data_IF_737787046788
#
_entry.id   IF_737787046788
#
_cell.length_a   1.000
_cell.length_b   1.000
_cell.length_c   1.000
_cell.angle_alpha   90.00
_cell.angle_beta   90.00
_cell.angle_gamma   90.00
#
_symmetry.space_group_name_H-M   'P 1'
#
loop_
_entity.id
_entity.type
_entity.pdbx_description
1 polymer ?
#
# COMPACT_ATOMS: atom_id res chain seq x y z
N UNK A 1 -7.07 -2.22 9.64
CA UNK A 1 -6.61 -1.56 8.49
C UNK A 1 -5.31 -1.06 8.51
N UNK A 2 -4.78 -1.32 7.46
CA UNK A 2 -3.15 -0.67 7.62
C UNK A 2 -3.07 -0.65 5.95
N UNK A 3 -1.96 0.24 5.50
CA UNK A 3 -1.39 0.52 4.35
C UNK A 3 0.23 -0.15 4.37
N UNK A 4 0.93 -0.41 5.28
CA UNK A 4 1.88 -1.10 5.04
C UNK A 4 2.91 -0.23 3.91
N UNK A 5 3.28 1.19 4.72
CA UNK A 5 3.82 2.16 3.43
C UNK A 5 5.78 1.81 3.91
N UNK A 6 6.11 0.47 3.21
CA UNK A 6 7.15 -0.01 3.37
C UNK A 6 8.29 0.88 2.57
N UNK A 7 7.51 1.84 1.00
CA UNK A 7 8.48 2.64 0.39
C UNK A 7 7.66 3.81 0.07
N UNK A 8 7.96 5.29 -0.17
CA UNK A 8 7.01 6.22 -0.42
C UNK A 8 6.94 5.83 -2.48
N UNK A 9 7.11 5.28 -3.26
CA UNK A 9 6.46 4.50 -4.43
C UNK A 9 5.83 3.58 -4.44
N UNK A 10 4.17 3.81 -4.44
CA UNK A 10 3.42 2.72 -4.41
C UNK A 10 3.36 1.14 -5.14
N UNK A 11 4.03 1.50 -6.00
CA UNK A 11 4.44 0.16 -7.01
C UNK A 11 5.55 -0.66 -6.31
N UNK A 12 6.90 0.28 -5.58
CA UNK A 12 7.40 -0.28 -4.88
C UNK A 12 7.20 -1.48 -3.71
N UNK A 13 6.50 -0.54 -3.08
CA UNK A 13 5.56 -0.69 -1.50
C UNK A 13 5.07 -2.05 -1.66
N UNK A 14 4.06 -2.07 -2.74
CA UNK A 14 3.84 -3.82 -3.09
C UNK A 14 4.60 -4.29 -3.41
N UNK A 15 5.80 -4.45 -3.92
CA UNK A 15 6.32 -5.55 -4.29
C UNK A 15 7.23 -5.85 -2.92
N UNK A 16 7.52 -5.11 -1.69
CA UNK A 16 7.78 -5.24 -0.51
C UNK A 16 6.78 -5.81 -0.10
N UNK A 17 5.62 -5.96 0.09
CA UNK A 17 4.86 -6.84 0.96
C UNK A 17 4.78 -8.07 1.05
N UNK A 18 5.24 -8.38 2.23
CA UNK A 18 5.10 -10.40 2.04
C UNK A 18 3.64 -10.94 1.27
N UNK A 19 3.75 -12.24 1.37
CA UNK A 19 2.54 -13.08 0.64
C UNK A 19 1.78 -12.69 1.21
N UNK A 20 1.11 -12.69 2.78
CA UNK A 20 0.05 -13.01 3.62
C UNK A 20 -0.29 -11.05 2.90
N UNK A 21 0.33 -10.11 3.23
CA UNK A 21 -0.12 -8.91 2.57
C UNK A 21 -1.08 -8.78 1.47
N UNK A 22 0.21 -9.13 0.69
CA UNK A 22 -0.12 -8.75 -0.84
C UNK A 22 -1.62 -9.11 -1.10
N UNK A 23 -2.10 -10.34 -0.91
CA UNK A 23 -3.12 -10.65 -0.68
C UNK A 23 -4.20 -10.41 0.01
N UNK A 24 -4.29 -9.67 1.31
CA UNK A 24 -5.10 -9.28 2.13
C UNK A 24 -5.27 -7.84 2.15
N UNK A 25 -4.12 -7.15 1.48
CA UNK A 25 -4.13 -5.48 1.54
C UNK A 25 -4.57 -5.21 0.23
N UNK A 26 -4.98 -6.06 -0.64
CA UNK A 26 -5.94 -5.85 -1.87
C UNK A 26 -7.51 -5.61 -1.19
N UNK A 27 -8.26 -6.30 -0.44
CA UNK A 27 -9.30 -5.87 0.25
C UNK A 27 -9.46 -4.59 0.76
N UNK A 28 -8.62 -4.86 1.48
CA UNK A 28 -9.08 -3.32 2.61
C UNK A 28 -8.17 -2.20 1.98
N UNK A 29 -7.40 -2.20 1.25
CA UNK A 29 -7.33 -0.84 0.10
C UNK A 29 -8.71 -0.70 -0.39
N UNK A 30 -9.01 -1.37 -1.19
CA UNK A 30 -10.49 -1.66 -2.00
C UNK A 30 -11.65 -0.94 -0.89
N UNK A 31 -11.32 -1.75 0.35
CA UNK A 31 -12.23 -1.17 1.52
C UNK A 31 -12.09 0.77 1.89
N UNK A 32 -11.28 0.89 1.81
CA UNK A 32 -10.66 2.29 2.42
C UNK A 32 -10.87 3.25 1.00
N UNK A 33 -10.95 2.95 -0.07
CA UNK A 33 -11.01 3.62 -1.16
C UNK A 33 -13.12 3.90 -1.87
N UNK A 34 -13.58 2.76 -1.10
CA UNK A 34 -15.01 2.74 -1.26
C UNK A 34 -15.34 3.73 -0.25
N UNK A 35 -15.03 3.30 1.37
CA UNK A 35 -15.54 4.44 2.04
C UNK A 35 -15.80 6.16 2.02
N UNK A 36 -13.89 6.33 1.59
CA UNK A 36 -14.11 7.83 1.02
C UNK A 36 -14.85 7.91 -0.27
N UNK A 37 -15.49 7.57 -1.16
CA UNK A 37 -16.52 7.98 -1.48
C UNK A 37 -17.95 7.64 -0.80
N UNK A 38 -18.18 7.39 -0.12
CA UNK A 38 -19.58 6.85 0.72
C UNK A 38 -19.27 8.19 1.72
N UNK A 39 -18.64 8.60 2.42
CA UNK A 39 -17.91 9.58 3.39
C UNK A 39 -18.54 10.83 2.60
N UNK A 40 -17.46 10.90 1.33
CA UNK A 40 -17.26 12.18 0.71
C UNK A 40 -18.54 12.89 -0.07
N UNK A 41 -18.86 11.62 -0.73
CA UNK A 41 -20.17 12.03 -1.47
C UNK A 41 -21.51 11.37 -1.72
N UNK A 42 -21.42 10.39 -0.59
CA UNK A 42 -23.27 9.68 -0.42
C UNK A 42 -22.76 8.52 -1.54
N UNK A 43 -23.76 8.10 -0.45
CA UNK A 43 -23.85 6.23 -1.82
C UNK A 43 -24.97 6.20 -2.96
N UNK A 44 -24.54 7.29 -3.41
CA UNK A 44 -25.62 7.50 -4.47
C UNK A 44 -24.51 7.02 -5.76
N UNK A 45 -23.65 7.24 -5.88
CA UNK A 45 -22.22 6.80 -6.88
C UNK A 45 -21.97 5.26 -6.59
N UNK A 46 -21.54 4.85 -5.21
CA UNK A 46 -21.08 3.77 -4.40
C UNK A 46 -22.17 2.97 -5.01
N UNK A 47 -23.44 2.65 -4.59
CA UNK A 47 -24.12 1.84 -4.72
C UNK A 47 -24.50 1.92 -6.31
N UNK A 48 -24.51 2.76 -7.23
CA UNK A 48 -24.90 2.16 -8.87
C UNK A 48 -23.51 1.60 -9.21
N UNK A 49 -22.23 1.74 -8.65
CA UNK A 49 -21.09 0.88 -9.28
C UNK A 49 -20.56 -0.30 -8.67
N UNK A 50 -21.70 -0.09 -7.55
CA UNK A 50 -21.26 -1.85 -6.84
C UNK A 50 -19.95 -1.59 -5.68
N UNK A 51 -19.74 -0.54 -5.53
CA UNK A 51 -18.97 -0.47 -4.31
C UNK A 51 -19.03 -1.08 -2.90
N UNK A 52 -18.11 -1.77 -2.40
CA UNK A 52 -17.76 -2.20 -0.99
C UNK A 52 -19.07 -1.09 0.00
N UNK A 53 -19.17 -1.26 0.79
CA UNK A 53 -20.17 -1.01 2.58
C UNK A 53 -19.18 -0.20 3.09
N UNK A 54 -19.52 0.62 4.04
CA UNK A 54 -18.64 1.37 4.73
C UNK A 54 -17.95 0.39 5.69
N UNK A 55 -16.64 0.74 5.69
CA UNK A 55 -15.96 -0.39 6.59
C UNK A 55 -15.04 0.85 7.03
N UNK A 56 -15.17 0.36 8.96
CA UNK A 56 -13.54 0.97 9.53
C UNK A 56 -13.99 2.79 9.37
N UNK A 57 -14.64 3.55 9.00
CA UNK A 57 -14.81 4.83 8.82
C UNK A 57 -13.99 5.61 9.67
N UNK A 58 -13.52 5.62 11.15
CA UNK A 58 -12.85 6.18 12.00
C UNK A 58 -11.58 5.54 11.94
N UNK A 59 -11.27 4.57 11.53
CA UNK A 59 -9.67 4.11 11.35
C UNK A 59 -9.10 5.11 10.98
N UNK A 60 -7.65 5.49 11.66
CA UNK A 60 -6.61 6.53 11.06
C UNK A 60 -6.03 6.24 9.67
N UNK A 61 -6.16 5.13 9.03
CA UNK A 61 -5.95 4.73 8.14
C UNK A 61 -6.75 5.21 7.12
N UNK A 62 -8.38 4.87 7.34
CA UNK A 62 -9.26 4.97 6.31
C UNK A 62 -9.86 6.62 6.38
N UNK A 63 -9.31 7.34 7.43
CA UNK A 63 -9.19 8.97 7.68
C UNK A 63 -8.49 9.65 6.65
N UNK A 64 -6.94 8.81 6.97
CA UNK A 64 -5.52 9.42 5.94
C UNK A 64 -6.52 9.56 4.28
N UNK A 65 -7.21 8.60 4.12
CA UNK A 65 -7.24 8.00 2.47
C UNK A 65 -8.13 9.36 1.97
N UNK A 66 -9.53 9.39 2.72
CA UNK A 66 -10.33 10.85 2.31
C UNK A 66 -10.04 12.15 2.47
N UNK A 67 -8.81 12.48 3.06
CA UNK A 67 -7.71 13.40 3.53
C UNK A 67 -7.82 14.08 2.64
N UNK A 68 -7.02 14.51 1.02
CA UNK A 68 -6.60 14.53 0.16
C UNK A 68 -6.78 13.65 -1.11
N UNK A 69 -7.01 14.74 -2.11
CA UNK A 69 -6.94 13.55 -3.69
C UNK A 69 -5.79 12.84 -3.38
N UNK A 70 -4.63 13.39 -2.94
CA UNK A 70 -3.27 12.83 -3.17
C UNK A 70 -3.25 11.59 -2.47
N UNK A 71 -3.73 11.37 -1.36
CA UNK A 71 -3.89 10.30 -0.60
C UNK A 71 -4.36 9.33 -0.91
N UNK A 72 -5.49 9.58 -1.53
CA UNK A 72 -6.42 8.49 -2.22
C UNK A 72 -6.03 8.00 -3.77
N UNK A 73 -5.62 9.19 -4.24
CA UNK A 73 -4.56 8.30 -5.92
C UNK A 73 -3.10 7.81 -5.67
N UNK A 74 -3.18 8.19 -4.42
CA UNK A 74 -1.68 6.95 -3.82
C UNK A 74 -1.68 5.49 -3.16
N UNK A 75 -3.08 5.38 -2.51
CA UNK A 75 -3.54 3.99 -2.11
C UNK A 75 -3.88 3.72 -3.48
N UNK A 76 -5.04 4.13 -4.63
CA UNK A 76 -5.29 3.85 -5.66
C UNK A 76 -4.51 2.61 -6.74
N UNK A 77 -3.12 3.72 -6.76
CA UNK A 77 -1.91 3.20 -7.36
C UNK A 77 -0.89 1.63 -6.67
N UNK A 78 -1.49 1.83 -4.98
CA UNK A 78 -0.82 1.21 -4.36
C UNK A 78 -1.69 0.02 -4.45
N UNK A 79 -2.97 -0.36 -4.26
CA UNK A 79 -4.28 -1.16 -4.59
C UNK A 79 -3.66 -1.35 -6.28
N UNK A 80 -3.87 -1.20 -7.18
CA UNK A 80 -3.32 -1.46 -8.23
C UNK A 80 -2.20 -2.00 -8.69
N UNK A 81 -1.23 -1.61 -8.37
CA UNK A 81 0.15 -2.59 -7.86
C UNK A 81 0.22 -3.81 -7.05
N UNK A 82 -0.90 -3.47 -5.96
CA UNK A 82 -0.71 -5.27 -4.93
C UNK A 82 -1.98 -6.17 -6.09
N UNK A 83 -2.57 -5.88 -6.90
CA UNK A 83 -3.07 -6.92 -7.40
C UNK A 83 -2.26 -7.20 -8.43
N UNK A 84 -1.66 -6.75 -9.19
CA UNK A 84 -0.36 -6.89 -10.38
C UNK A 84 0.38 -7.55 -9.69
N UNK A 85 0.77 -7.49 -8.42
CA UNK A 85 1.60 -8.51 -7.72
C UNK A 85 1.06 -9.63 -7.26
N UNK A 86 -0.03 -9.56 -6.88
CA UNK A 86 -0.51 -10.91 -7.14
C UNK A 86 -0.78 -11.70 -7.88
N UNK A 87 -1.35 -11.59 -9.19
CA UNK A 87 -0.94 -11.86 -10.22
C UNK A 87 0.49 -12.74 -10.62
N UNK A 88 1.42 -11.98 -10.51
CA UNK A 88 2.65 -11.76 -10.48
C UNK A 88 2.66 -13.19 -9.89
N UNK A 89 2.85 -13.61 -8.71
CA UNK A 89 3.15 -13.84 -7.44
C UNK A 89 2.60 -15.49 -7.74
N UNK A 90 1.01 -15.62 -8.17
CA UNK A 90 0.17 -16.48 -8.31
C UNK A 90 -0.39 -17.40 -9.16
N UNK A 91 -0.37 -16.30 -10.25
CA UNK A 91 -1.22 -16.41 -11.76
C UNK A 91 -2.38 -16.37 -11.66
N UNK A 92 -2.95 -15.73 -10.96
CA UNK A 92 -4.98 -15.73 -11.11
C UNK A 92 -4.72 -14.00 -10.76
N UNK A 93 -6.11 -13.44 -10.91
CA UNK A 93 -7.11 -12.06 -11.08
C UNK A 93 -7.65 -12.13 -9.30
N UNK A 94 -7.06 -11.15 -8.72
CA UNK A 94 -8.11 -11.06 -7.57
C UNK A 94 -9.62 -10.61 -7.93
N UNK A 95 -10.63 -10.95 -7.10
CA UNK A 95 -12.26 -10.41 -7.53
C UNK A 95 -11.79 -9.28 -7.12
N UNK A 96 -11.53 -8.75 -6.05
CA UNK A 96 -11.47 -6.97 -6.25
C UNK A 96 -11.27 -6.20 -7.87
N UNK A 97 -10.67 -6.44 -8.20
CA UNK A 97 -10.42 -6.24 -9.74
C UNK A 97 -11.19 -5.38 -10.49
N UNK A 98 -12.41 -5.90 -10.02
CA UNK A 98 -13.78 -5.54 -10.61
C UNK A 98 -14.27 -3.96 -10.08
N UNK A 99 -13.31 -3.50 -9.03
CA UNK A 99 -13.75 -2.33 -8.79
C UNK A 99 -12.42 -1.03 -9.51
N UNK A 100 -11.08 -1.96 -10.36
CA UNK A 100 -10.44 -0.78 -10.58
C UNK A 100 -10.66 0.39 -11.26
N UNK A 101 -11.55 0.27 -12.53
CA UNK A 101 -12.52 0.97 -12.98
C UNK A 101 -13.24 2.05 -12.48
N UNK A 102 -14.37 1.85 -11.38
CA UNK A 102 -14.67 2.44 -10.81
C UNK A 102 -13.84 3.47 -9.71
N UNK A 103 -13.07 2.72 -9.07
CA UNK A 103 -12.04 3.87 -7.81
C UNK A 103 -11.38 4.39 -8.99
N UNK A 104 -11.21 4.71 -9.95
CA UNK A 104 -9.97 5.23 -10.79
C UNK A 104 -11.01 6.58 -10.58
N UNK A 105 -11.85 6.38 -10.95
CA UNK A 105 -12.65 8.38 -10.59
C UNK A 105 -13.07 8.50 -9.15
N UNK A 106 -11.80 9.42 -8.93
CA UNK A 106 -12.03 10.02 -7.42
C UNK A 106 -13.26 10.46 -6.76
N UNK A 107 -13.32 10.69 -5.13
CA UNK A 107 -14.83 11.54 -4.61
C UNK A 107 -14.86 12.96 -5.62
N UNK A 108 -16.16 13.58 -6.06
CA UNK A 108 -16.07 15.04 -6.53
C UNK A 108 -15.71 15.55 -5.32
N UNK A 109 -15.93 15.66 -4.58
CA UNK A 109 -15.81 16.33 -3.41
C UNK A 109 -14.21 16.87 -3.07
N UNK A 110 -13.65 16.18 -3.49
CA UNK A 110 -11.91 16.48 -4.32
C UNK A 110 -11.66 17.79 -5.11
N UNK A 111 -12.64 17.87 -5.37
CA UNK A 111 -12.37 18.91 -6.77
C UNK A 111 -12.19 20.25 -6.23
N UNK A 112 -12.35 20.70 -5.07
CA UNK A 112 -12.15 21.98 -4.61
C UNK A 112 -11.88 22.09 -3.30
N UNK A 113 -10.42 21.38 -2.96
CA UNK A 113 -9.73 20.97 -1.91
C UNK A 113 -8.35 20.93 -2.50
N UNK A 114 -7.25 22.06 -1.73
CA UNK A 114 -6.03 22.13 -2.11
C UNK A 114 -5.19 21.64 -1.23
N UNK A 115 -5.26 20.30 -0.78
CA UNK A 115 -4.70 19.43 0.31
C UNK A 115 -3.65 18.72 -0.45
N UNK A 116 -2.57 18.62 0.24
CA UNK A 116 -1.31 18.14 -0.36
C UNK A 116 -1.36 16.39 0.46
N UNK A 117 -0.29 15.17 -0.71
CA UNK A 117 -0.05 14.34 0.20
C UNK A 117 0.59 14.63 1.80
N UNK A 118 0.39 13.69 2.44
CA UNK A 118 0.73 13.15 3.90
C UNK A 118 1.06 11.99 3.68
N UNK A 119 2.39 11.81 4.71
CA UNK A 119 2.64 9.89 5.20
C UNK A 119 1.55 9.55 5.85
N UNK A 120 1.30 8.37 5.29
CA UNK A 120 -0.02 7.55 6.29
C UNK A 120 0.13 7.47 7.34
N UNK A 121 -1.02 7.14 8.16
CA UNK A 121 -0.79 6.74 9.97
C UNK A 121 -0.07 6.05 10.27
N UNK A 122 1.19 5.89 10.94
CA UNK A 122 2.50 4.58 11.76
C UNK A 122 0.94 4.00 12.40
N UNK A 123 0.25 3.03 12.40
CA UNK A 123 -0.57 2.18 12.93
C UNK A 123 -0.02 0.65 12.88
N UNK A 124 0.53 0.77 14.34
CA UNK A 124 1.64 -0.03 14.64
C UNK A 124 2.04 0.13 16.48
N UNK A 125 2.88 -0.98 16.76
CA UNK A 125 3.25 -0.59 18.39
C UNK A 125 4.41 0.48 18.34
N UNK A 126 3.88 1.13 19.91
CA UNK A 126 5.00 2.48 19.83
C UNK A 126 6.07 2.24 19.82
N UNK A 127 6.84 1.05 20.12
CA UNK A 127 8.57 0.68 19.90
C UNK A 127 9.05 0.67 18.83
N UNK A 128 7.53 0.63 17.43
CA UNK A 128 8.68 0.65 15.89
C UNK A 128 8.04 2.06 15.23
N UNK A 129 7.61 2.79 15.77
CA UNK A 129 7.16 4.19 15.48
C UNK A 129 8.54 4.72 15.55
N UNK A 130 8.46 6.07 14.67
CA UNK A 130 9.52 7.19 14.34
C UNK A 130 9.23 7.87 13.52
N UNK A 131 9.98 9.34 13.24
CA UNK A 131 10.11 9.90 12.35
C UNK A 131 10.46 9.93 10.75
N UNK A 132 10.41 8.84 10.54
CA UNK A 132 10.54 8.31 9.13
C UNK A 132 9.24 7.54 9.17
N UNK A 133 8.04 7.57 8.72
CA UNK A 133 7.13 6.74 7.96
C UNK A 133 7.52 5.47 7.61
N UNK A 134 8.54 5.58 6.08
CA UNK A 134 8.41 4.06 5.52
C UNK A 134 9.50 3.29 6.95
N UNK A 135 10.95 4.00 7.37
CA UNK A 135 11.38 3.54 8.36
C UNK A 135 10.74 2.63 9.64
N UNK A 136 9.28 3.42 10.07
CA UNK A 136 8.50 2.71 10.89
C UNK A 136 8.20 1.30 10.50
N UNK A 137 7.59 1.93 9.11
CA UNK A 137 6.82 0.13 8.93
C UNK A 137 7.98 -0.35 8.09
N UNK A 138 9.34 -0.57 7.91
CA UNK A 138 10.10 -1.30 7.89
C UNK A 138 10.34 -1.74 9.06
N UNK A 139 10.84 -1.08 10.11
CA UNK A 139 10.87 -1.69 11.38
C UNK A 139 9.72 -2.67 11.83
N UNK A 140 9.15 -2.03 11.62
CA UNK A 140 7.12 -2.92 11.82
C UNK A 140 7.43 -4.33 11.11
N UNK A 141 7.95 -4.46 10.06
CA UNK A 141 8.05 -5.68 9.43
C UNK A 141 8.99 -7.12 9.62
N UNK A 142 10.33 -5.98 10.27
CA UNK A 142 11.19 -6.93 11.06
C UNK A 142 11.20 -7.42 12.32
N UNK A 143 9.71 -6.35 13.13
CA UNK A 143 9.84 -6.83 14.38
C UNK A 143 8.83 -8.03 14.55
N UNK A 144 7.68 -7.51 14.08
CA UNK A 144 6.51 -7.67 14.37
C UNK A 144 5.95 -9.27 13.03
N UNK A 145 6.57 -8.87 12.00
CA UNK A 145 5.87 -9.90 10.81
C UNK A 145 6.96 -10.83 10.38
N UNK A 146 8.30 -11.17 10.95
CA UNK A 146 9.57 -12.35 10.30
C UNK A 146 9.43 -13.04 10.61
N UNK A 147 8.37 -13.74 11.40
CA UNK A 147 7.46 -15.09 12.01
C UNK A 147 7.26 -15.61 10.71
N UNK A 148 6.08 -15.15 10.21
CA UNK A 148 5.61 -15.21 8.74
C UNK A 148 5.61 -15.00 7.11
N UNK A 149 6.23 -13.69 7.15
CA UNK A 149 7.04 -13.29 5.95
C UNK A 149 7.31 -13.81 4.98
N UNK A 150 6.69 -13.91 3.90
CA UNK A 150 7.35 -14.50 2.72
C UNK A 150 6.92 -14.16 1.31
N UNK A 151 8.11 -14.24 0.23
CA UNK A 151 8.07 -13.71 -0.85
C UNK A 151 7.96 -14.61 -2.08
N UNK A 152 6.78 -15.20 -2.25
CA UNK A 152 6.58 -16.41 -3.84
C UNK A 152 6.72 -15.34 -4.57
N UNK A 153 7.53 -16.01 -5.59
CA UNK A 153 8.96 -15.59 -7.10
C UNK A 153 9.41 -13.88 -6.97
N UNK A 154 9.40 -13.28 -5.69
CA UNK A 154 9.90 -11.98 -5.43
C UNK A 154 11.17 -12.17 -3.90
N UNK A 155 12.16 -11.49 -4.71
CA UNK A 155 13.53 -11.37 -3.37
C UNK A 155 13.23 -10.77 -2.47
N UNK A 156 13.32 -11.29 -1.22
CA UNK A 156 12.95 -10.12 -0.02
C UNK A 156 13.77 -8.55 -0.26
N UNK A 157 12.60 -7.77 0.43
CA UNK A 157 13.27 -6.47 0.35
C UNK A 157 14.72 -6.39 1.32
N UNK A 158 15.70 -5.71 0.70
CA UNK A 158 16.72 -5.50 1.27
C UNK A 158 16.70 -5.46 2.49
N UNK A 159 15.92 -4.35 2.98
CA UNK A 159 15.51 -3.83 4.39
C UNK A 159 15.63 -5.02 5.52
N UNK A 160 14.92 -6.25 4.90
CA UNK A 160 14.75 -7.60 5.86
C UNK A 160 15.08 -8.21 6.10
N UNK A 161 16.09 -8.41 4.61
CA UNK A 161 17.61 -9.04 5.00
C UNK A 161 18.43 -8.74 5.59
N UNK A 162 18.67 -7.29 5.95
CA UNK A 162 19.67 -6.61 7.16
C UNK A 162 20.79 -5.79 6.15
N UNK A 163 20.04 -5.92 4.57
CA UNK A 163 20.97 -5.03 3.46
C UNK A 163 20.51 -3.26 3.75
N UNK A 164 21.70 -2.47 3.30
CA UNK A 164 21.93 -1.13 3.06
C UNK A 164 22.01 -0.74 1.98
N UNK A 165 20.70 0.36 1.10
CA UNK A 165 21.28 0.80 0.48
C UNK A 165 22.37 0.86 -0.42
N UNK A 166 23.15 1.02 0.53
CA UNK A 166 24.81 2.02 -0.05
C UNK A 166 25.54 0.61 -0.17
N UNK A 167 25.07 -0.54 -0.13
CA UNK A 167 26.07 -1.74 -0.21
C UNK A 167 25.83 -1.80 -1.38
N UNK A 168 24.77 -1.41 -2.46
CA UNK A 168 25.06 -1.89 -3.92
C UNK A 168 26.17 -1.80 -5.07
N UNK A 169 26.80 -1.24 -4.76
CA UNK A 169 28.00 0.00 -5.81
C UNK A 169 29.35 -0.67 -5.38
N UNK A 170 29.84 -1.65 -5.03
CA UNK A 170 30.92 -2.12 -5.09
C UNK A 170 31.09 -3.30 -5.31
N UNK A 171 30.88 -4.30 -6.45
CA UNK A 171 31.41 -5.35 -7.27
C UNK A 171 31.85 -5.00 -8.18
N UNK A 172 33.15 -4.27 -8.34
CA UNK A 172 33.85 -4.15 -8.62
C UNK A 172 34.54 -4.95 -9.22
N UNK A 173 34.62 -5.11 -10.84
CA UNK A 173 35.34 -6.36 -11.92
C UNK A 173 36.50 -5.95 -11.76
N UNK A 174 37.35 -7.07 -11.21
CA UNK A 174 38.52 -7.43 -11.62
C UNK A 174 38.13 -8.30 -12.94
N UNK A 175 39.11 -7.59 -13.49
CA UNK A 175 39.33 -7.85 -14.65
C UNK A 175 41.29 -8.41 -14.39
N UNK A 176 41.39 -9.72 -14.40
CA UNK A 176 42.41 -9.96 -14.17
C UNK A 176 42.97 -10.09 -16.07
N UNK A 177 43.80 -9.43 -16.36
CA UNK A 177 45.13 -9.40 -17.38
C UNK A 177 46.40 -10.71 -16.43
N UNK A 178 46.17 -11.48 -17.22
CA UNK A 178 47.59 -12.16 -17.83
C UNK A 178 47.30 -13.31 -19.06
#
# INVERSE_FOLDING_TARGET
MNIFYLDKNPKIAAQMQCDKHVVKMILESAQMLCTAHRVLDGDDYANKMGLYKLAHKNHPSTIWVRSSYQNYKWLYDHMIALMNEYTYRYGKKHATERLNDPLSKPPMAFKNTFKTFTDPPQCMPAYCKGDDTVKAYQTYYIVEKSGFAKWTNRVPPKFFMGMNDDEGTSLGLHESET
#
